data_IF_988292568421
#
_entry.id   IF_988292568421
#
_cell.length_a   1.000
_cell.length_b   1.000
_cell.length_c   1.000
_cell.angle_alpha   90.00
_cell.angle_beta   90.00
_cell.angle_gamma   90.00
#
_symmetry.space_group_name_H-M   'P 1'
#
loop_
_entity.id
_entity.type
_entity.pdbx_description
1 polymer ?
#
# COMPACT_ATOMS: atom_id res chain seq x y z
N UNK A 1 -1.57 -13.58 36.12
CA UNK A 1 -0.79 -12.08 35.72
C UNK A 1 -2.04 -11.20 35.70
N UNK A 2 -1.79 -10.17 36.09
CA UNK A 2 -3.21 -8.92 36.25
C UNK A 2 -2.66 -8.26 34.92
N UNK A 3 -3.93 -8.03 34.22
CA UNK A 3 -3.64 -7.36 32.78
C UNK A 3 -4.28 -6.35 33.35
N UNK A 4 -4.15 -4.92 32.73
CA UNK A 4 -5.00 -3.57 33.08
C UNK A 4 -6.07 -3.59 32.03
N UNK A 5 -7.11 -4.01 32.81
CA UNK A 5 -9.03 -3.43 32.11
C UNK A 5 -9.22 -1.93 32.28
N UNK A 6 -10.01 -2.03 31.41
CA UNK A 6 -10.94 -0.70 31.46
C UNK A 6 -12.31 -1.30 31.64
N UNK A 7 -13.08 -0.08 32.87
CA UNK A 7 -13.96 -0.23 32.78
C UNK A 7 -14.84 0.66 32.58
N UNK A 8 -15.87 0.73 31.72
CA UNK A 8 -16.84 2.21 31.03
C UNK A 8 -18.08 2.13 32.49
N UNK A 9 -18.29 3.35 32.52
CA UNK A 9 -19.40 3.68 33.95
C UNK A 9 -20.34 4.62 33.34
N UNK A 10 -21.27 5.07 33.05
CA UNK A 10 -22.66 6.05 32.78
C UNK A 10 -23.03 6.05 33.80
N UNK A 11 -23.80 7.39 34.41
CA UNK A 11 -24.49 8.02 35.33
C UNK A 11 -25.23 6.49 36.08
N UNK A 12 -25.78 6.05 34.95
CA UNK A 12 -27.14 5.40 35.52
C UNK A 12 -26.40 4.44 36.44
N UNK A 13 -25.40 4.08 36.86
CA UNK A 13 -24.74 2.81 37.54
C UNK A 13 -24.24 1.33 36.43
N UNK A 14 -24.56 1.55 35.43
CA UNK A 14 -24.02 1.09 34.30
C UNK A 14 -22.63 0.76 34.32
N UNK A 15 -22.59 -0.49 34.55
CA UNK A 15 -20.22 -0.59 34.61
C UNK A 15 -20.82 -1.71 32.85
N UNK A 16 -19.97 -1.59 31.87
CA UNK A 16 -19.89 -2.63 30.71
C UNK A 16 -18.12 -2.47 30.81
N UNK A 17 -17.68 -3.61 30.19
CA UNK A 17 -16.43 -4.03 29.83
C UNK A 17 -16.77 -3.45 28.58
N UNK A 18 -15.15 -2.63 28.18
CA UNK A 18 -15.35 -2.91 26.36
C UNK A 18 -15.70 -3.59 25.19
N UNK A 19 -15.29 -4.95 26.02
CA UNK A 19 -15.68 -5.96 25.06
C UNK A 19 -17.01 -6.23 24.57
N UNK A 20 -17.99 -5.68 25.86
CA UNK A 20 -19.38 -5.67 25.83
C UNK A 20 -20.73 -5.19 24.42
N UNK A 21 -21.65 -5.40 24.20
CA UNK A 21 -22.39 -4.98 23.26
C UNK A 21 -22.93 -4.00 23.76
N UNK A 22 -22.90 -2.41 23.12
CA UNK A 22 -23.47 -1.52 23.84
C UNK A 22 -24.73 -0.95 23.11
N UNK A 23 -25.72 -2.24 23.00
CA UNK A 23 -26.83 -1.73 22.86
C UNK A 23 -28.25 -1.06 23.60
N UNK A 24 -27.78 -1.02 24.94
CA UNK A 24 -28.28 -1.00 25.68
C UNK A 24 -28.14 0.43 26.01
N UNK A 25 -27.30 0.77 25.72
CA UNK A 25 -26.57 2.25 25.85
C UNK A 25 -27.07 3.67 24.92
N UNK A 26 -27.85 4.61 25.61
CA UNK A 26 -28.08 6.04 24.85
C UNK A 26 -26.95 6.46 24.10
N UNK A 27 -27.26 6.81 23.01
CA UNK A 27 -26.91 7.05 21.78
C UNK A 27 -26.06 8.37 22.38
N UNK A 28 -26.53 9.48 23.06
CA UNK A 28 -25.86 10.47 23.63
C UNK A 28 -24.62 10.12 24.75
N UNK A 29 -24.73 9.03 25.37
CA UNK A 29 -23.69 8.75 25.89
C UNK A 29 -22.70 7.73 25.39
N UNK A 30 -22.86 7.33 24.40
CA UNK A 30 -21.94 6.43 23.55
C UNK A 30 -21.12 7.60 23.07
N UNK A 31 -22.33 8.80 22.43
CA UNK A 31 -21.30 10.01 21.53
C UNK A 31 -20.37 10.76 23.00
N UNK A 32 -20.86 10.98 24.27
CA UNK A 32 -20.21 10.93 25.39
C UNK A 32 -18.74 10.22 25.76
N UNK A 33 -18.86 8.82 25.78
CA UNK A 33 -17.66 7.61 25.99
C UNK A 33 -16.92 8.01 24.90
N UNK A 34 -17.32 7.84 23.21
CA UNK A 34 -16.24 8.12 22.74
C UNK A 34 -15.42 8.85 22.81
N UNK A 35 -16.16 10.45 22.93
CA UNK A 35 -14.74 11.77 23.48
C UNK A 35 -14.27 11.54 24.49
N UNK A 36 -14.54 11.01 25.61
CA UNK A 36 -14.04 10.63 26.91
C UNK A 36 -12.68 10.26 26.27
N UNK A 37 -12.84 8.72 25.71
CA UNK A 37 -12.10 7.93 25.84
C UNK A 37 -11.04 8.54 24.65
N UNK A 38 -11.22 8.74 23.48
CA UNK A 38 -10.51 10.11 22.55
C UNK A 38 -9.32 10.71 23.58
N UNK A 39 -9.96 11.46 24.56
CA UNK A 39 -9.27 12.50 25.37
C UNK A 39 -7.96 11.24 26.19
N UNK A 40 -8.79 10.12 26.96
CA UNK A 40 -8.08 9.25 27.70
C UNK A 40 -6.64 8.60 26.82
N UNK A 41 -7.20 7.86 25.77
CA UNK A 41 -5.89 7.71 24.46
C UNK A 41 -5.07 9.21 24.28
N UNK A 42 -5.28 9.86 24.39
CA UNK A 42 -4.26 10.90 23.91
C UNK A 42 -3.32 11.39 25.10
N UNK A 43 -3.86 11.45 26.31
CA UNK A 43 -3.36 11.56 27.41
C UNK A 43 -2.52 10.49 27.71
N UNK A 44 -2.78 9.28 27.85
CA UNK A 44 -1.98 7.88 27.65
C UNK A 44 -0.64 8.17 26.81
N UNK A 45 -1.03 8.44 25.57
CA UNK A 45 0.00 8.64 24.47
C UNK A 45 1.22 9.68 24.96
N UNK A 46 0.73 10.46 25.14
CA UNK A 46 1.59 11.84 25.66
C UNK A 46 2.44 11.61 27.31
N UNK A 47 1.49 10.99 27.75
CA UNK A 47 2.38 10.25 28.93
C UNK A 47 3.29 9.19 28.94
N UNK A 48 3.18 8.46 27.38
CA UNK A 48 4.18 7.83 26.79
C UNK A 48 5.03 8.48 26.53
N UNK A 49 5.06 9.12 25.71
CA UNK A 49 5.91 10.03 25.31
C UNK A 49 6.99 10.37 26.51
N UNK A 50 6.24 11.23 27.29
CA UNK A 50 6.99 12.11 28.21
C UNK A 50 8.10 10.91 29.28
N UNK A 51 7.47 9.61 29.46
CA UNK A 51 8.13 9.17 30.17
C UNK A 51 8.84 7.76 29.10
N UNK A 52 9.20 8.61 28.15
CA UNK A 52 10.21 8.26 27.33
C UNK A 52 9.77 6.37 27.03
N UNK A 53 8.83 6.02 27.33
CA UNK A 53 8.50 4.15 27.66
C UNK A 53 8.53 3.41 26.43
N UNK A 54 8.73 4.49 25.53
CA UNK A 54 9.05 4.08 23.90
C UNK A 54 10.31 3.19 23.95
N UNK A 55 10.98 3.13 24.78
CA UNK A 55 12.63 2.78 24.96
C UNK A 55 12.15 1.39 26.04
N UNK A 56 10.97 0.71 26.62
CA UNK A 56 11.57 -0.33 27.49
C UNK A 56 9.82 -0.77 27.36
N UNK A 57 9.10 -0.38 26.35
CA UNK A 57 7.98 -1.44 25.73
C UNK A 57 8.51 -2.40 24.48
N UNK A 58 9.03 -3.65 24.58
CA UNK A 58 9.59 -4.54 23.47
C UNK A 58 9.19 -3.46 21.81
N UNK A 59 10.90 -2.61 20.99
CA UNK A 59 10.46 -1.61 20.78
C UNK A 59 9.07 -2.14 19.61
N UNK A 60 8.33 -0.96 19.38
CA UNK A 60 7.49 -0.91 18.11
C UNK A 60 8.01 -1.25 16.99
N UNK A 61 7.06 -2.36 16.27
CA UNK A 61 7.94 -3.32 15.57
C UNK A 61 8.03 -2.03 13.97
N UNK A 62 9.38 -2.07 13.19
CA UNK A 62 9.31 -0.79 12.44
C UNK A 62 8.13 -0.95 11.43
N UNK A 63 7.58 -2.19 11.27
CA UNK A 63 6.49 -1.59 10.50
C UNK A 63 5.13 -1.00 11.55
N UNK A 64 4.89 -0.99 12.49
CA UNK A 64 4.26 0.12 13.42
C UNK A 64 4.92 1.64 13.87
N UNK A 65 6.21 1.49 13.64
CA UNK A 65 7.13 3.03 13.71
C UNK A 65 6.76 3.65 11.95
N UNK A 66 6.48 2.90 10.98
CA UNK A 66 6.65 3.15 9.77
C UNK A 66 4.71 3.53 9.48
N UNK A 67 4.02 2.99 10.31
CA UNK A 67 2.25 3.04 10.50
C UNK A 67 1.90 4.42 10.94
N UNK A 68 2.42 4.53 12.02
CA UNK A 68 2.94 5.82 13.03
C UNK A 68 2.53 6.85 12.49
N UNK A 69 4.16 7.08 11.46
CA UNK A 69 4.57 8.41 10.50
C UNK A 69 3.31 8.07 9.31
N UNK A 70 3.22 7.27 9.00
CA UNK A 70 1.82 7.61 7.45
C UNK A 70 0.93 8.26 8.35
N UNK A 71 0.08 7.87 9.25
CA UNK A 71 -0.88 8.54 10.05
C UNK A 71 -0.76 9.94 10.32
N UNK A 72 0.50 10.14 11.01
CA UNK A 72 1.00 11.55 11.27
C UNK A 72 1.16 12.62 10.44
N UNK A 73 1.63 11.93 9.10
CA UNK A 73 1.55 12.70 7.62
C UNK A 73 0.04 12.93 6.88
N UNK A 74 -0.83 11.83 6.86
CA UNK A 74 -1.91 12.15 6.91
C UNK A 74 -2.56 13.39 7.27
N UNK A 75 -2.40 13.24 8.78
CA UNK A 75 -3.29 14.55 9.47
C UNK A 75 -2.38 15.87 9.15
N UNK A 76 -1.28 15.42 8.69
CA UNK A 76 -0.90 16.56 8.72
C UNK A 76 -0.93 17.62 7.17
N UNK A 77 -0.96 16.66 6.16
CA UNK A 77 -1.24 16.68 5.08
C UNK A 77 -2.90 17.65 5.04
N UNK A 78 -4.05 16.12 5.77
CA UNK A 78 -5.40 17.45 5.72
C UNK A 78 -5.65 18.71 6.60
N UNK A 79 -4.85 18.90 7.59
CA UNK A 79 -5.05 20.29 8.04
C UNK A 79 -4.18 20.97 6.95
N UNK A 80 -3.21 21.04 6.13
CA UNK A 80 -2.63 22.29 5.62
C UNK A 80 -3.05 21.96 4.21
N UNK A 81 -3.91 21.08 3.47
CA UNK A 81 -3.89 20.77 1.93
C UNK A 81 -2.74 20.91 1.30
N UNK A 82 -1.59 20.30 1.99
CA UNK A 82 -0.09 20.75 1.11
C UNK A 82 0.91 19.75 1.33
N UNK A 83 2.17 19.19 1.17
CA UNK A 83 3.11 18.55 1.48
C UNK A 83 4.00 19.81 1.95
N UNK A 84 4.89 19.55 3.45
CA UNK A 84 5.49 20.20 3.80
C UNK A 84 6.87 19.93 2.80
N UNK A 85 7.82 21.15 3.22
CA UNK A 85 9.49 21.46 1.90
C UNK A 85 10.02 19.91 1.93
N UNK A 86 10.27 18.98 2.97
CA UNK A 86 11.14 17.91 2.96
C UNK A 86 9.99 16.66 2.25
N UNK A 87 8.84 16.80 2.82
CA UNK A 87 7.35 15.89 2.08
C UNK A 87 7.54 15.94 0.11
N UNK A 88 7.90 17.16 -0.17
CA UNK A 88 7.67 17.66 -1.42
C UNK A 88 9.16 17.07 -2.19
N UNK A 89 10.41 17.42 -1.84
CA UNK A 89 11.45 16.65 -2.28
C UNK A 89 11.57 14.95 -1.97
N UNK A 90 10.92 14.38 -0.99
CA UNK A 90 10.54 12.92 -1.45
C UNK A 90 9.81 12.94 -2.11
N UNK A 91 8.85 13.60 -2.53
CA UNK A 91 7.68 13.11 -3.34
C UNK A 91 8.26 13.64 -4.81
N UNK A 92 9.22 14.29 -5.26
CA UNK A 92 9.86 14.57 -6.14
C UNK A 92 10.76 12.86 -6.33
N UNK A 93 11.62 12.49 -5.97
CA UNK A 93 12.42 11.25 -5.70
C UNK A 93 11.88 10.16 -5.67
N UNK A 94 10.21 10.02 -5.50
CA UNK A 94 9.14 9.37 -6.05
C UNK A 94 9.31 9.18 -6.99
N UNK A 95 8.75 9.91 -7.62
CA UNK A 95 8.03 10.03 -9.46
C UNK A 95 9.58 9.96 -9.82
N UNK A 96 10.69 10.24 -9.59
CA UNK A 96 11.99 10.17 -10.57
C UNK A 96 12.37 8.60 -10.73
N UNK A 97 12.67 8.11 -9.22
CA UNK A 97 12.25 6.53 -8.80
C UNK A 97 11.33 5.71 -9.24
N UNK A 98 9.83 6.06 -9.79
CA UNK A 98 9.57 5.18 -10.48
C UNK A 98 9.12 5.39 -11.92
N UNK A 99 9.71 6.94 -13.16
CA UNK A 99 9.80 7.08 -14.23
C UNK A 99 11.48 6.70 -14.93
N UNK A 100 12.36 6.04 -13.12
CA UNK A 100 13.70 6.65 -14.02
C UNK A 100 14.19 4.72 -14.03
N UNK A 101 15.01 4.80 -14.88
CA UNK A 101 15.87 3.55 -15.32
C UNK A 101 16.99 3.55 -13.86
N UNK A 102 16.72 3.09 -12.69
CA UNK A 102 17.26 2.97 -11.65
C UNK A 102 18.79 2.00 -11.61
N UNK A 103 19.81 2.39 -11.18
CA UNK A 103 20.78 1.49 -10.58
C UNK A 103 20.28 0.07 -9.82
N UNK A 104 20.89 -1.30 -10.17
CA UNK A 104 20.72 -2.32 -9.73
C UNK A 104 20.42 -1.94 -7.60
N UNK A 105 20.96 -1.04 -7.06
CA UNK A 105 20.87 -1.02 -5.32
C UNK A 105 19.03 0.05 -5.42
N UNK A 106 19.34 0.97 -6.35
CA UNK A 106 17.27 1.64 -6.10
C UNK A 106 16.56 0.69 -6.04
N UNK A 107 16.34 -0.81 -6.37
CA UNK A 107 15.27 -1.41 -6.77
C UNK A 107 14.32 -1.80 -5.41
N UNK A 108 14.67 -1.61 -3.81
CA UNK A 108 14.23 -2.41 -3.42
C UNK A 108 12.78 -0.71 -3.20
N UNK A 109 13.37 0.69 -3.37
CA UNK A 109 12.42 1.80 -3.47
C UNK A 109 11.41 1.88 -4.22
N UNK A 110 11.64 1.23 -5.28
CA UNK A 110 11.01 1.54 -6.81
C UNK A 110 9.85 0.44 -6.28
N UNK A 111 10.47 -0.83 -6.34
CA UNK A 111 9.76 -2.16 -6.48
C UNK A 111 8.44 -1.94 -4.84
N UNK A 112 8.75 -1.22 -3.84
CA UNK A 112 7.88 -0.98 -2.80
C UNK A 112 6.88 -0.05 -3.52
N UNK A 113 7.11 1.15 -4.27
CA UNK A 113 6.53 2.05 -4.66
C UNK A 113 5.85 1.81 -5.76
N UNK A 114 5.79 0.65 -6.19
CA UNK A 114 5.47 -0.30 -7.51
C UNK A 114 4.09 -0.95 -6.66
N UNK A 115 4.17 -1.63 -5.75
CA UNK A 115 3.52 -2.46 -5.21
C UNK A 115 1.99 -1.88 -4.50
N UNK A 116 2.88 -0.49 -3.80
CA UNK A 116 1.67 0.34 -3.35
C UNK A 116 1.09 1.47 -4.70
N UNK A 117 1.72 1.52 -5.32
CA UNK A 117 0.95 2.11 -6.93
C UNK A 117 -0.04 1.34 -7.31
N UNK A 118 -0.03 -0.12 -7.53
CA UNK A 118 -0.13 -0.96 -8.09
C UNK A 118 -2.33 -1.82 -6.87
N UNK A 119 -1.46 -1.71 -5.34
CA UNK A 119 -2.50 -2.00 -5.12
C UNK A 119 -3.26 -0.97 -4.02
N UNK A 120 -2.79 0.27 -3.93
CA UNK A 120 -3.22 1.16 -3.27
C UNK A 120 -3.49 2.49 -3.98
N UNK A 121 -2.57 2.97 -5.06
CA UNK A 121 -3.31 4.24 -5.89
C UNK A 121 -1.83 5.15 -5.59
N UNK A 122 -2.03 6.40 -6.52
CA UNK A 122 -1.12 7.11 -6.75
C UNK A 122 -0.81 7.84 -5.37
N UNK A 123 -2.40 7.85 -4.65
CA UNK A 123 -2.31 8.96 -3.47
C UNK A 123 -1.49 8.10 -1.99
N UNK A 124 -1.31 6.94 -2.24
CA UNK A 124 -0.80 6.48 -0.99
C UNK A 124 0.66 6.30 -1.65
N UNK A 125 1.10 6.26 -2.75
CA UNK A 125 2.67 6.35 -3.09
C UNK A 125 2.93 7.70 -2.84
N UNK A 126 2.51 9.12 -2.80
CA UNK A 126 2.84 10.29 -2.26
C UNK A 126 3.21 9.90 -0.79
N UNK A 127 1.92 9.50 -0.47
CA UNK A 127 1.71 9.48 1.48
C UNK A 127 3.05 9.00 1.90
N UNK A 128 3.34 7.59 1.13
CA UNK A 128 4.16 6.83 1.38
C UNK A 128 6.08 7.60 1.75
N UNK A 129 5.97 7.95 0.28
CA UNK A 129 7.28 9.01 -0.11
C UNK A 129 7.24 10.28 0.99
N UNK A 130 6.32 10.94 1.09
CA UNK A 130 6.60 11.93 2.20
C UNK A 130 6.59 11.67 3.11
N UNK A 131 6.16 10.13 3.69
CA UNK A 131 6.38 9.87 5.29
C UNK A 131 7.55 9.19 5.65
N UNK A 132 7.82 8.31 5.09
CA UNK A 132 8.77 7.46 5.17
C UNK A 132 10.37 7.68 4.21
N UNK A 133 10.00 8.34 2.91
CA UNK A 133 11.08 9.01 2.44
C UNK A 133 12.17 7.47 1.98
N UNK A 134 13.04 7.68 0.73
CA UNK A 134 13.74 6.70 0.18
C UNK A 134 14.44 5.78 1.35
N UNK A 135 15.19 6.03 2.47
CA UNK A 135 16.05 5.82 2.98
C UNK A 135 15.61 4.86 3.97
N UNK A 136 14.11 5.16 4.40
CA UNK A 136 13.63 4.48 5.58
C UNK A 136 13.14 3.07 4.80
N UNK A 137 12.38 2.97 4.31
CA UNK A 137 11.91 1.77 2.92
C UNK A 137 13.19 0.84 2.26
N UNK A 138 14.11 1.54 2.08
CA UNK A 138 15.53 0.54 1.84
C UNK A 138 16.03 -0.25 3.17
N UNK A 139 15.68 0.39 4.45
CA UNK A 139 16.29 0.21 5.64
C UNK A 139 15.13 -0.75 6.34
N UNK A 140 14.49 -1.26 5.66
CA UNK A 140 12.92 -2.12 6.07
C UNK A 140 13.52 -3.23 5.63
N UNK A 141 13.49 -4.68 6.58
CA UNK A 141 13.44 -6.01 5.73
C UNK A 141 12.50 -6.12 4.87
N UNK A 142 13.11 -7.41 4.14
CA UNK A 142 11.63 -7.59 3.16
C UNK A 142 10.18 -7.97 3.70
N UNK A 143 10.36 -8.42 4.44
CA UNK A 143 8.88 -8.94 5.36
C UNK A 143 8.47 -7.72 6.24
N UNK A 144 9.07 -7.26 6.87
CA UNK A 144 8.85 -5.24 7.00
C UNK A 144 8.09 -4.66 6.09
N UNK A 145 8.28 -4.61 4.91
CA UNK A 145 7.92 -4.30 3.88
C UNK A 145 6.81 -4.91 3.06
N UNK A 146 6.52 -6.23 3.26
CA UNK A 146 5.42 -7.15 3.04
C UNK A 146 4.54 -6.92 3.73
N UNK A 147 4.55 -6.91 5.43
CA UNK A 147 3.69 -6.40 6.38
C UNK A 147 2.96 -4.91 5.82
N UNK A 148 3.64 -3.79 5.65
CA UNK A 148 3.47 -2.43 5.54
C UNK A 148 2.64 -2.20 4.44
N UNK A 149 3.17 -2.96 3.15
CA UNK A 149 2.13 -2.62 2.37
C UNK A 149 0.69 -3.79 2.63
N UNK A 150 0.97 -5.05 3.39
CA UNK A 150 -0.54 -5.37 3.91
C UNK A 150 -1.20 -4.42 4.65
N UNK A 151 -0.54 -3.55 5.46
CA UNK A 151 -1.74 -3.16 6.39
C UNK A 151 -2.09 -1.63 6.01
N UNK A 152 -0.97 -1.81 5.04
CA UNK A 152 -1.84 -0.16 4.22
C UNK A 152 -2.50 -0.35 2.99
N UNK A 153 -2.73 -1.73 2.78
CA UNK A 153 -4.49 -2.03 1.70
C UNK A 153 -5.28 -2.40 2.97
N UNK A 154 -4.91 -3.04 4.19
CA UNK A 154 -5.76 -3.36 5.00
C UNK A 154 -6.81 -1.84 5.22
N UNK A 155 -5.78 -1.35 5.91
CA UNK A 155 -6.24 0.33 6.60
C UNK A 155 -6.35 1.70 5.61
N UNK A 156 -6.26 1.55 4.60
CA UNK A 156 -6.40 2.95 3.31
C UNK A 156 -7.21 3.48 3.85
N UNK A 157 -8.31 3.20 4.09
CA UNK A 157 -9.35 3.88 4.53
C UNK A 157 -9.50 4.69 6.19
N UNK A 158 -8.46 4.45 6.62
CA UNK A 158 -8.41 5.21 7.94
C UNK A 158 -7.36 6.64 7.44
N UNK A 159 -6.73 6.61 6.87
CA UNK A 159 -5.53 7.32 6.85
C UNK A 159 -5.61 8.13 5.04
N UNK A 160 -6.97 7.81 4.13
CA UNK A 160 -7.38 8.62 3.29
C UNK A 160 -7.83 9.83 3.76
N UNK A 161 -6.88 10.72 2.85
CA UNK A 161 -7.32 12.21 2.91
C UNK A 161 -7.18 12.71 1.18
N UNK A 162 -8.90 13.54 1.43
CA UNK A 162 -8.90 14.15 -0.04
C UNK A 162 -8.34 14.70 -0.45
N UNK A 163 -7.27 15.74 0.17
CA UNK A 163 -6.22 16.52 -0.61
C UNK A 163 -4.92 15.77 -1.24
N UNK A 164 -4.75 14.26 -0.60
CA UNK A 164 -4.16 13.51 -1.50
C UNK A 164 -4.10 12.98 -2.85
N UNK A 165 -5.61 13.16 -3.36
CA UNK A 165 -5.39 13.02 -4.80
C UNK A 165 -5.10 13.78 -5.75
N UNK A 166 -5.48 15.28 -5.20
CA UNK A 166 -4.68 16.98 -5.83
C UNK A 166 -3.04 16.85 -5.84
N UNK A 167 -2.82 16.42 -4.56
CA UNK A 167 -1.58 16.39 -4.36
C UNK A 167 -1.01 15.32 -5.80
N UNK A 168 -1.46 14.03 -5.69
CA UNK A 168 -0.64 13.25 -6.59
C UNK A 168 -0.88 13.74 -7.94
N UNK A 169 -2.10 14.07 -8.57
CA UNK A 169 -1.89 15.09 -9.60
C UNK A 169 -1.31 15.86 -10.16
N UNK A 170 -1.14 16.72 -9.01
CA UNK A 170 0.07 17.99 -9.06
C UNK A 170 1.41 17.70 -9.70
N UNK A 171 1.75 16.59 -8.84
CA UNK A 171 3.27 15.91 -8.95
C UNK A 171 3.01 14.68 -10.35
N UNK A 172 2.27 14.74 -11.28
CA UNK A 172 2.18 14.08 -12.19
C UNK A 172 2.35 12.31 -11.80
N UNK A 173 1.61 12.40 -10.33
CA UNK A 173 2.27 10.32 -10.30
C UNK A 173 1.43 9.68 -11.60
N UNK A 174 2.09 8.60 -12.09
CA UNK A 174 1.48 7.48 -12.70
C UNK A 174 -0.20 7.09 -12.04
N UNK A 175 -0.73 6.94 -12.66
CA UNK A 175 -2.29 6.65 -12.59
C UNK A 175 -1.92 4.67 -12.45
N UNK A 176 -2.20 4.39 -11.32
CA UNK A 176 -1.85 2.62 -11.38
C UNK A 176 -2.80 2.01 -12.52
N UNK A 177 -3.66 2.42 -13.69
CA UNK A 177 -4.54 2.04 -14.94
C UNK A 177 -3.80 1.79 -15.80
N UNK A 178 -2.24 1.95 -15.97
CA UNK A 178 -1.68 1.59 -17.53
C UNK A 178 -1.27 -0.13 -16.68
N UNK A 179 -1.76 -1.02 -17.52
CA UNK A 179 -1.78 -2.68 -17.19
C UNK A 179 -0.29 -3.21 -17.58
N UNK A 180 0.50 -3.21 -16.55
CA UNK A 180 1.07 -4.34 -16.24
C UNK A 180 0.66 -5.75 -16.67
N UNK A 181 -0.14 -5.82 -17.86
CA UNK A 181 -0.54 -7.35 -18.23
C UNK A 181 1.27 -7.52 -18.48
N UNK A 182 1.74 -8.78 -17.62
CA UNK A 182 2.63 -9.58 -17.72
C UNK A 182 2.44 -10.17 -19.17
N UNK A 183 3.24 -9.27 -20.13
CA UNK A 183 3.51 -10.00 -21.51
C UNK A 183 4.75 -11.11 -21.01
N UNK A 184 4.95 -12.68 -21.17
CA UNK A 184 5.98 -13.21 -21.20
C UNK A 184 6.51 -12.88 -22.03
N UNK A 185 7.33 -12.49 -22.36
CA UNK A 185 8.17 -12.82 -23.71
C UNK A 185 8.87 -14.22 -23.48
N UNK A 186 8.16 -14.90 -24.59
CA UNK A 186 9.27 -16.52 -25.15
C UNK A 186 9.79 -16.55 -25.94
N UNK A 187 11.05 -16.50 -26.06
CA UNK A 187 11.43 -16.21 -26.95
C UNK A 187 11.23 -17.78 -28.16
N UNK A 188 10.36 -16.99 -29.54
CA UNK A 188 10.37 -17.80 -30.57
C UNK A 188 11.10 -18.54 -30.88
N UNK A 189 11.75 -19.85 -30.75
CA UNK A 189 12.35 -21.06 -30.82
C UNK A 189 11.28 -21.62 -31.91
N UNK A 190 12.04 -22.72 -32.85
CA UNK A 190 11.46 -24.11 -33.09
C UNK A 190 10.13 -24.59 -32.21
N UNK A 191 10.55 -24.64 -30.81
CA UNK A 191 9.76 -25.31 -29.89
C UNK A 191 8.64 -24.42 -29.57
N UNK A 192 8.96 -23.50 -29.54
CA UNK A 192 7.92 -22.28 -28.92
C UNK A 192 6.81 -22.16 -29.70
N UNK A 193 7.15 -22.21 -30.93
CA UNK A 193 6.09 -22.15 -32.58
C UNK A 193 4.84 -23.11 -32.26
N UNK A 194 5.12 -24.55 -31.92
CA UNK A 194 4.54 -25.33 -32.25
C UNK A 194 3.56 -25.14 -30.70
N UNK A 195 4.06 -25.23 -29.63
CA UNK A 195 3.05 -25.15 -28.70
C UNK A 195 2.41 -24.39 -28.86
N UNK A 196 2.49 -22.90 -29.05
CA UNK A 196 1.57 -21.54 -29.66
C UNK A 196 0.41 -22.87 -30.53
N UNK A 197 0.91 -22.86 -31.53
CA UNK A 197 0.28 -23.80 -32.67
C UNK A 197 -1.11 -24.68 -31.92
N UNK A 198 -0.21 -25.42 -30.63
CA UNK A 198 -1.06 -26.53 -30.34
C UNK A 198 -2.53 -25.83 -29.50
N UNK A 199 -1.82 -25.10 -28.45
CA UNK A 199 -2.30 -24.22 -27.70
C UNK A 199 -3.49 -23.13 -28.10
N UNK A 200 -3.67 -23.16 -29.44
CA UNK A 200 -4.46 -22.11 -30.29
C UNK A 200 -5.31 -23.07 -31.12
N UNK A 201 -5.11 -24.90 -31.08
CA UNK A 201 -5.85 -25.26 -32.02
C UNK A 201 -6.94 -25.81 -31.19
N UNK A 202 -6.90 -25.78 -29.54
CA UNK A 202 -7.72 -26.12 -28.81
C UNK A 202 -8.68 -24.89 -28.47
N UNK A 203 -8.36 -23.66 -28.74
CA UNK A 203 -9.55 -22.83 -28.69
C UNK A 203 -9.51 -21.98 -29.61
N UNK A 204 -10.49 -21.80 -29.84
CA UNK A 204 -10.93 -21.49 -31.36
C UNK A 204 -10.81 -19.67 -31.68
N UNK A 205 -10.64 -19.10 -30.53
CA UNK A 205 -10.83 -17.84 -30.39
C UNK A 205 -9.42 -17.09 -31.43
N UNK A 206 -9.65 -16.15 -32.08
CA UNK A 206 -8.60 -15.90 -32.99
C UNK A 206 -7.43 -15.00 -32.27
N UNK A 207 -5.70 -15.51 -32.31
CA UNK A 207 -5.04 -14.86 -31.89
C UNK A 207 -4.97 -13.39 -32.68
N UNK A 208 -4.90 -12.13 -31.90
CA UNK A 208 -5.00 -10.98 -32.49
C UNK A 208 -3.07 -10.64 -33.10
N UNK A 209 -2.91 -10.65 -33.75
CA UNK A 209 -1.93 -10.59 -34.23
C UNK A 209 -1.17 -8.96 -34.80
N UNK A 210 -0.81 -8.44 -33.55
CA UNK A 210 -0.22 -6.95 -34.14
C UNK A 210 1.03 -6.51 -34.41
N UNK A 211 0.95 -6.16 -35.77
CA UNK A 211 2.42 -5.52 -36.51
C UNK A 211 2.96 -4.44 -35.49
N UNK A 212 4.06 -4.52 -34.97
CA UNK A 212 4.93 -3.61 -35.00
C UNK A 212 4.98 -2.43 -35.11
N UNK A 213 4.92 -1.28 -34.64
CA UNK A 213 4.96 -0.16 -35.10
C UNK A 213 6.90 0.68 -35.77
N UNK A 214 7.47 1.15 -36.57
CA UNK A 214 8.31 1.16 -37.62
C UNK A 214 9.70 0.94 -36.94
N UNK A 215 9.92 1.01 -35.29
CA UNK A 215 11.28 0.98 -34.37
C UNK A 215 11.47 -0.34 -33.39
N UNK A 216 10.63 -1.63 -34.14
CA UNK A 216 10.90 -2.55 -32.89
C UNK A 216 11.23 -3.66 -34.52
N UNK A 217 12.50 -4.46 -34.04
CA UNK A 217 12.64 -5.68 -34.69
C UNK A 217 12.83 -6.76 -34.49
N UNK A 218 11.25 -7.30 -34.61
CA UNK A 218 10.53 -8.73 -34.74
C UNK A 218 9.31 -8.30 -34.05
N UNK A 219 8.56 -9.55 -34.79
CA UNK A 219 7.20 -9.42 -35.18
C UNK A 219 6.65 -10.42 -33.45
N UNK A 220 5.92 -10.21 -32.64
CA UNK A 220 5.94 -10.73 -31.52
C UNK A 220 4.23 -11.00 -31.62
N UNK A 221 3.74 -12.14 -30.46
CA UNK A 221 2.29 -12.83 -30.67
C UNK A 221 1.99 -12.03 -28.85
N UNK A 222 0.92 -11.89 -29.48
CA UNK A 222 0.17 -10.90 -28.50
C UNK A 222 -0.60 -12.66 -27.80
N UNK A 223 -0.27 -13.25 -26.81
CA UNK A 223 -1.08 -14.56 -26.89
C UNK A 223 -2.43 -13.82 -25.14
N UNK A 224 -3.12 -14.15 -25.59
CA UNK A 224 -4.47 -13.85 -24.44
C UNK A 224 -3.74 -14.33 -22.78
N UNK A 225 -4.18 -14.14 -21.98
CA UNK A 225 -4.21 -14.57 -20.81
C UNK A 225 -4.73 -16.05 -20.38
N UNK A 226 -5.60 -16.25 -20.53
CA UNK A 226 -6.28 -17.86 -21.22
C UNK A 226 -5.42 -18.74 -21.66
N UNK A 227 -4.66 -18.53 -22.56
CA UNK A 227 -3.92 -19.38 -23.55
C UNK A 227 -2.54 -19.96 -22.41
N UNK A 228 -2.36 -18.48 -21.82
CA UNK A 228 -1.18 -18.92 -20.89
C UNK A 228 -1.05 -19.71 -20.14
N UNK A 229 -1.74 -19.58 -19.18
CA UNK A 229 -2.59 -20.71 -18.57
C UNK A 229 -2.80 -22.18 -19.35
N UNK A 230 -3.36 -22.26 -20.27
CA UNK A 230 -3.07 -23.68 -20.78
C UNK A 230 -1.84 -24.23 -21.29
N UNK A 231 -0.79 -23.31 -21.41
CA UNK A 231 0.22 -23.56 -22.21
C UNK A 231 1.30 -23.71 -20.84
N UNK A 232 0.86 -23.24 -19.32
CA UNK A 232 1.87 -23.48 -18.12
C UNK A 232 1.36 -24.63 -17.74
N UNK A 233 -0.12 -25.42 -18.21
CA UNK A 233 -0.38 -26.79 -17.68
C UNK A 233 0.27 -27.71 -18.86
N UNK A 234 0.72 -27.60 -19.96
CA UNK A 234 1.01 -28.46 -20.89
C UNK A 234 2.51 -28.83 -20.35
N UNK A 235 3.01 -27.54 -20.24
CA UNK A 235 4.61 -28.03 -19.36
C UNK A 235 4.81 -28.86 -18.27
N UNK A 236 3.43 -28.78 -17.30
CA UNK A 236 3.64 -29.49 -15.74
C UNK A 236 3.10 -30.88 -15.77
N UNK A 237 2.75 -31.21 -17.04
CA UNK A 237 2.17 -32.70 -17.37
C UNK A 237 2.79 -33.54 -17.88
#
# INVERSE_FOLDING_TARGET
MTYPCITLHIQENVSFSWENDYSNVASSDLEGLLLQSRHAVTSLEAELERRQLRRGLGGLSRVDDCWIRLQKQARQIQIRGRLDDKGKKQAKIAVGSLNGVTEKSANFYREFLQDVLHDCGSEFVILCAAALGKHRVVNLKKDDRISLLGRIKTEMQTIKVSALSVIAKDYQMPSGQAGYSRSAFLPLDEMGANVILEATRKDRNLLGIALPDAHETLPYIVIPHQICANIMRLYTS
#
